data_IF_052321238986
#
_entry.id   IF_052321238986
#
_cell.length_a   1.000
_cell.length_b   1.000
_cell.length_c   1.000
_cell.angle_alpha   90.00
_cell.angle_beta   90.00
_cell.angle_gamma   90.00
#
_symmetry.space_group_name_H-M   'P 1'
#
loop_
_entity.id
_entity.type
_entity.pdbx_description
1 polymer ?
#
# COMPACT_ATOMS: atom_id res chain seq x y z
N UNK A 1 8.76 21.81 8.68
CA UNK A 1 8.28 21.89 7.79
C UNK A 1 6.81 21.47 7.65
N UNK A 2 5.83 22.00 7.06
CA UNK A 2 4.38 21.13 6.92
C UNK A 2 4.38 19.96 5.88
N UNK A 3 4.59 19.14 6.36
CA UNK A 3 4.48 17.80 5.17
C UNK A 3 3.93 18.19 4.02
N UNK A 4 4.23 17.52 2.34
CA UNK A 4 3.78 17.67 1.12
C UNK A 4 2.50 17.08 0.90
N UNK A 5 1.71 17.50 -0.13
CA UNK A 5 0.61 16.46 -0.10
C UNK A 5 0.86 15.15 -0.43
N UNK A 6 2.20 14.70 -1.61
CA UNK A 6 2.33 13.33 -1.70
C UNK A 6 2.76 12.83 -0.36
N UNK A 7 3.66 13.61 0.47
CA UNK A 7 4.15 12.64 1.33
C UNK A 7 3.07 12.07 2.72
N UNK A 8 2.12 13.18 2.80
CA UNK A 8 1.03 12.70 3.65
C UNK A 8 -0.09 11.49 2.99
N UNK A 9 -0.28 11.47 1.79
CA UNK A 9 -1.17 10.09 1.00
C UNK A 9 0.15 9.05 1.37
N UNK A 10 1.43 9.19 0.83
CA UNK A 10 2.53 8.13 1.76
C UNK A 10 2.19 7.56 2.68
N UNK A 11 2.56 8.27 3.64
CA UNK A 11 2.10 8.14 5.31
C UNK A 11 1.00 7.62 5.04
N UNK A 12 -0.50 7.86 4.69
CA UNK A 12 -1.50 7.28 4.62
C UNK A 12 -1.61 5.88 4.88
N UNK A 13 -1.19 6.22 3.19
CA UNK A 13 -0.83 4.12 2.40
C UNK A 13 -0.20 3.09 3.36
N UNK A 14 0.77 3.94 3.84
CA UNK A 14 1.48 3.33 4.78
C UNK A 14 0.95 2.77 6.00
N UNK A 15 -0.12 3.58 7.04
CA UNK A 15 -0.83 2.74 7.89
C UNK A 15 -1.62 2.06 7.42
N UNK A 16 -2.92 2.42 6.37
CA UNK A 16 -3.51 1.47 5.86
C UNK A 16 -3.00 0.24 5.52
N UNK A 17 -1.65 -0.24 4.96
CA UNK A 17 -0.95 -1.44 5.08
C UNK A 17 -0.97 -1.93 6.29
N UNK A 18 -0.52 -1.12 7.33
CA UNK A 18 0.06 -1.67 8.78
C UNK A 18 -1.63 -2.11 9.42
N UNK A 19 -2.67 -1.66 9.23
CA UNK A 19 -3.96 -1.87 9.51
C UNK A 19 -4.79 -3.31 8.67
N UNK A 20 -3.81 -3.41 8.08
CA UNK A 20 -4.18 -5.09 7.12
C UNK A 20 -3.24 -5.58 7.65
N UNK A 21 -2.43 -5.67 8.41
CA UNK A 21 -1.24 -6.87 9.22
C UNK A 21 -0.23 -6.63 8.60
N UNK A 22 0.44 -5.69 8.07
CA UNK A 22 1.86 -5.70 6.80
C UNK A 22 2.75 -4.74 7.85
N UNK A 23 3.64 -5.30 7.95
CA UNK A 23 5.25 -4.14 8.32
C UNK A 23 5.52 -3.23 7.07
N UNK A 24 5.98 -2.36 6.97
CA UNK A 24 6.22 -1.16 5.91
C UNK A 24 7.44 -0.84 6.26
N UNK A 25 7.88 -0.86 5.18
CA UNK A 25 9.24 0.13 4.80
C UNK A 25 9.24 1.38 3.94
N UNK A 26 9.09 2.23 4.47
CA UNK A 26 9.12 3.40 3.07
C UNK A 26 10.66 3.89 2.61
N UNK A 27 10.22 4.71 1.65
CA UNK A 27 11.15 5.50 0.83
C UNK A 27 12.70 4.26 0.35
N UNK A 28 11.85 3.16 0.01
CA UNK A 28 13.20 2.26 -0.15
C UNK A 28 13.94 2.64 -1.03
N UNK A 29 14.81 2.57 -1.40
CA UNK A 29 15.79 2.73 -2.76
C UNK A 29 16.23 1.42 -3.37
N UNK A 30 15.78 1.53 -4.16
CA UNK A 30 16.07 0.16 -5.50
C UNK A 30 16.76 0.56 -5.98
N UNK A 31 18.32 -0.13 -6.46
CA UNK A 31 19.75 -0.15 -7.19
C UNK A 31 19.55 -0.83 -8.64
N UNK A 32 19.94 -0.20 -9.59
CA UNK A 32 19.98 -0.98 -10.86
C UNK A 32 21.73 -2.34 -10.22
N UNK A 33 21.44 -3.49 -10.53
CA UNK A 33 22.60 -4.36 -10.34
C UNK A 33 24.12 -3.60 -10.92
N UNK A 34 24.92 -3.53 -9.99
CA UNK A 34 26.16 -3.08 -10.82
C UNK A 34 26.74 -3.81 -11.60
N UNK A 35 26.56 -3.68 -12.76
CA UNK A 35 27.05 -4.00 -14.43
C UNK A 35 28.68 -3.43 -14.40
N UNK A 36 29.45 -4.46 -13.73
CA UNK A 36 31.06 -4.04 -13.93
C UNK A 36 31.74 -3.41 -15.48
N UNK A 37 30.35 -3.71 -16.72
CA UNK A 37 30.99 -2.71 -17.56
C UNK A 37 30.39 -1.60 -17.87
N UNK A 38 29.63 -1.83 -17.23
CA UNK A 38 29.06 0.20 -17.17
C UNK A 38 29.94 1.27 -16.21
N UNK A 39 31.49 1.27 -16.89
CA UNK A 39 32.42 2.88 -16.23
C UNK A 39 31.45 3.89 -17.03
N UNK A 40 30.78 4.14 -16.23
CA UNK A 40 29.45 5.39 -16.94
C UNK A 40 30.53 6.34 -15.52
N UNK A 41 31.22 7.41 -15.83
CA UNK A 41 31.14 8.67 -15.68
C UNK A 41 30.31 8.92 -15.46
N UNK A 42 29.39 9.62 -14.10
CA UNK A 42 28.15 10.48 -13.68
C UNK A 42 27.07 9.69 -13.48
N UNK A 43 26.78 8.30 -13.47
CA UNK A 43 25.77 7.35 -13.13
C UNK A 43 24.79 7.90 -11.54
N UNK A 44 24.58 9.40 -11.80
CA UNK A 44 23.32 9.94 -11.05
C UNK A 44 21.82 9.17 -11.60
N UNK A 45 21.77 7.85 -12.48
CA UNK A 45 20.56 7.34 -12.65
C UNK A 45 19.94 5.99 -12.68
N UNK A 46 20.94 5.04 -11.85
CA UNK A 46 20.87 3.84 -11.32
C UNK A 46 19.70 3.45 -10.13
N UNK A 47 19.09 4.71 -9.89
CA UNK A 47 18.36 4.70 -8.55
C UNK A 47 17.08 4.93 -8.89
N UNK A 48 16.47 4.06 -8.32
CA UNK A 48 14.48 4.61 -8.16
C UNK A 48 14.09 4.32 -6.85
N UNK A 49 13.10 4.65 -6.39
CA UNK A 49 12.63 4.79 -5.00
C UNK A 49 10.99 3.96 -4.91
N UNK A 50 11.02 2.67 -4.15
CA UNK A 50 9.78 2.43 -4.15
C UNK A 50 9.17 3.27 -2.51
N UNK A 51 8.05 3.93 -3.44
CA UNK A 51 7.21 4.47 -1.96
C UNK A 51 7.09 3.90 -0.44
N UNK A 52 6.67 2.50 -0.93
CA UNK A 52 6.53 1.57 0.39
C UNK A 52 6.80 0.03 -0.47
N UNK A 53 7.51 -0.26 0.97
CA UNK A 53 7.63 -2.07 0.56
C UNK A 53 6.89 -2.36 2.05
N UNK A 54 5.53 -3.51 1.88
CA UNK A 54 4.96 -3.81 2.89
C UNK A 54 5.16 -5.48 3.06
N UNK A 55 4.95 -5.96 3.64
CA UNK A 55 5.81 -7.25 3.99
C UNK A 55 4.30 -7.73 5.30
N UNK A 56 3.77 -8.73 4.88
CA UNK A 56 2.54 -9.58 5.53
C UNK A 56 3.15 -11.19 5.97
N UNK A 57 2.86 -11.60 7.09
CA UNK A 57 3.19 -12.62 7.32
C UNK A 57 1.90 -13.59 7.55
N UNK A 58 2.45 -14.63 7.45
CA UNK A 58 1.12 -15.30 7.16
C UNK A 58 0.29 -15.44 8.39
N UNK A 59 -0.58 -15.58 8.35
CA UNK A 59 -1.95 -15.74 9.20
C UNK A 59 -2.09 -14.01 10.15
N UNK A 60 -0.99 -13.36 9.45
CA UNK A 60 -0.69 -11.95 10.35
C UNK A 60 -2.27 -11.17 10.41
N UNK A 61 -2.61 -10.64 11.50
CA UNK A 61 -3.63 -9.80 11.88
C UNK A 61 -3.75 -9.15 12.87
N UNK A 62 -4.15 -8.27 13.46
CA UNK A 62 -4.26 -7.07 14.16
C UNK A 62 -5.16 -7.85 15.07
N UNK A 63 -5.16 -8.34 16.61
CA UNK A 63 -6.21 -8.70 17.26
C UNK A 63 -6.15 -8.25 18.50
N UNK A 64 -7.24 -8.06 19.44
CA UNK A 64 -7.39 -7.57 20.53
C UNK A 64 -8.48 -8.23 21.18
N UNK A 65 -8.94 -9.43 21.50
CA UNK A 65 -8.90 -10.34 21.56
C UNK A 65 -10.70 -10.52 20.76
N UNK A 66 -11.06 -9.53 19.65
CA UNK A 66 -11.77 -10.05 18.75
C UNK A 66 -10.83 -9.89 17.35
N UNK A 67 -10.91 -10.61 15.84
CA UNK A 67 -9.70 -9.77 15.53
C UNK A 67 -10.13 -8.56 14.40
N UNK A 68 -9.80 -7.56 13.87
CA UNK A 68 -10.10 -7.42 13.29
C UNK A 68 -9.93 -6.96 11.76
N UNK A 69 -11.45 -6.24 11.39
CA UNK A 69 -11.38 -6.67 9.64
C UNK A 69 -9.89 -6.57 9.25
N UNK A 70 -10.07 -6.98 8.23
CA UNK A 70 -8.78 -6.50 6.78
C UNK A 70 -9.23 -6.47 5.47
N UNK A 71 -8.86 -5.59 4.61
CA UNK A 71 -9.67 -5.18 3.54
C UNK A 71 -9.33 -6.25 2.43
N UNK A 72 -10.67 -6.95 2.00
CA UNK A 72 -9.93 -8.27 0.97
C UNK A 72 -9.73 -7.53 -0.49
N UNK A 73 -10.29 -6.64 -0.42
CA UNK A 73 -9.13 -6.13 -1.83
C UNK A 73 -7.77 -6.14 -1.99
N UNK A 74 -7.15 -5.64 -0.58
CA UNK A 74 -5.79 -5.59 -0.70
C UNK A 74 -5.13 -6.75 -0.20
N UNK A 75 -5.92 -7.51 0.87
CA UNK A 75 -5.54 -9.28 1.23
C UNK A 75 -5.44 -9.92 -0.19
N UNK A 76 -6.49 -9.73 -0.63
CA UNK A 76 -6.59 -10.44 -2.25
C UNK A 76 -6.09 -12.43 -2.27
N UNK A 77 -6.65 -13.01 -1.16
CA UNK A 77 -6.32 -14.44 -1.31
C UNK A 77 -4.96 -15.05 -0.45
N UNK A 78 -3.75 -14.01 -0.08
CA UNK A 78 -2.82 -13.81 0.76
C UNK A 78 -2.95 -14.83 1.68
N UNK A 79 -3.83 -15.64 2.72
CA UNK A 79 -4.17 -16.22 3.85
C UNK A 79 -3.19 -17.25 3.54
N UNK A 80 -2.01 -17.52 4.76
CA UNK A 80 -1.40 -18.28 4.71
C UNK A 80 0.04 -18.57 4.23
N UNK A 81 0.30 -17.35 3.53
CA UNK A 81 1.45 -16.90 2.64
C UNK A 81 1.99 -15.93 2.90
N UNK A 82 3.38 -15.65 3.20
CA UNK A 82 4.00 -14.32 3.04
C UNK A 82 3.49 -13.62 1.28
N UNK A 83 3.12 -12.48 2.31
CA UNK A 83 2.74 -11.68 1.07
C UNK A 83 3.45 -10.23 1.02
N UNK A 84 3.89 -9.80 -0.49
CA UNK A 84 4.83 -8.40 -0.27
C UNK A 84 4.81 -7.60 -0.84
N UNK A 85 3.99 -6.44 -0.73
CA UNK A 85 3.64 -5.32 -1.61
C UNK A 85 4.23 -4.47 -2.25
N UNK A 86 4.97 -3.99 -3.50
CA UNK A 86 5.47 -3.17 -4.05
C UNK A 86 4.57 -1.86 -4.40
N UNK A 87 4.36 -1.03 -3.25
CA UNK A 87 3.33 0.06 -2.96
C UNK A 87 3.95 1.09 -3.95
N UNK A 88 3.40 2.07 -4.99
CA UNK A 88 3.60 3.03 -5.57
C UNK A 88 2.19 4.28 -5.10
N UNK A 89 2.55 5.23 -4.43
CA UNK A 89 1.60 6.35 -4.39
C UNK A 89 1.51 7.57 -5.53
N UNK A 90 0.21 7.59 -6.14
CA UNK A 90 0.37 8.54 -6.63
C UNK A 90 -0.81 9.72 -6.59
N UNK A 91 -0.31 10.63 -6.13
CA UNK A 91 -0.94 11.91 -5.81
C UNK A 91 -1.39 12.83 -7.23
N UNK A 92 -1.22 12.93 -8.08
CA UNK A 92 -1.24 13.92 -9.32
C UNK A 92 -2.56 13.13 -10.68
N UNK A 93 -2.96 13.71 -11.83
CA UNK A 93 -3.09 13.70 -12.61
C UNK A 93 -2.72 12.51 -13.38
N UNK A 94 -1.22 11.48 -13.45
CA UNK A 94 -0.51 10.59 -14.14
C UNK A 94 -0.66 9.78 -13.13
N UNK A 95 -1.73 8.05 -13.24
CA UNK A 95 -1.52 7.40 -12.51
C UNK A 95 -0.54 6.16 -12.88
N UNK A 96 0.12 6.48 -13.68
CA UNK A 96 1.01 5.53 -14.74
C UNK A 96 2.11 4.86 -13.59
N UNK A 97 2.35 3.36 -13.68
CA UNK A 97 3.47 3.04 -13.10
C UNK A 97 5.18 3.75 -13.27
N UNK A 98 5.79 3.96 -12.13
CA UNK A 98 7.28 4.64 -12.54
C UNK A 98 7.64 4.49 -13.92
N UNK A 99 9.05 4.54 -14.11
CA UNK A 99 9.73 4.71 -15.63
C UNK A 99 10.24 2.85 -15.76
N UNK A 100 10.15 2.08 -14.80
CA UNK A 100 11.10 1.01 -14.06
C UNK A 100 10.09 -0.02 -14.92
N UNK A 101 8.70 0.43 -14.02
CA UNK A 101 7.73 -0.74 -14.65
C UNK A 101 7.25 -0.55 -15.75
N UNK A 102 7.30 0.88 -16.56
CA UNK A 102 6.83 0.97 -17.76
C UNK A 102 7.84 0.55 -18.70
N UNK A 103 8.97 0.24 -18.53
CA UNK A 103 10.32 0.27 -19.80
C UNK A 103 10.96 -1.02 -19.55
N UNK A 104 10.00 -1.83 -18.65
CA UNK A 104 10.67 -3.51 -18.06
C UNK A 104 12.20 -3.35 -17.88
N UNK A 105 12.44 -2.61 -16.85
CA UNK A 105 13.60 -2.82 -16.15
C UNK A 105 13.83 -3.35 -14.97
N UNK A 106 14.32 -4.64 -15.65
CA UNK A 106 14.56 -5.87 -14.95
C UNK A 106 15.25 -6.14 -14.17
N UNK A 107 16.47 -5.45 -14.32
CA UNK A 107 17.90 -5.57 -13.02
C UNK A 107 17.43 -4.34 -11.74
N UNK A 108 16.45 -3.70 -11.76
CA UNK A 108 15.92 -2.90 -11.00
C UNK A 108 15.44 -3.93 -9.79
N UNK A 109 14.05 -4.78 -10.95
CA UNK A 109 13.40 -5.83 -10.17
C UNK A 109 14.04 -6.84 -9.41
N UNK A 110 15.29 -7.15 -10.16
CA UNK A 110 15.83 -8.34 -9.75
C UNK A 110 16.47 -8.17 -7.96
N UNK A 111 17.37 -6.65 -8.29
CA UNK A 111 17.39 -6.47 -6.89
C UNK A 111 16.63 -6.33 -5.77
N UNK A 112 15.46 -5.84 -6.17
CA UNK A 112 14.50 -5.99 -5.14
C UNK A 112 13.95 -7.33 -4.86
N UNK A 113 13.81 -8.28 -5.75
CA UNK A 113 13.70 -9.63 -5.32
C UNK A 113 14.46 -10.42 -4.27
N UNK A 114 16.28 -10.11 -4.69
CA UNK A 114 17.09 -10.27 -4.08
C UNK A 114 16.97 -9.61 -2.62
N UNK A 115 16.82 -8.12 -2.76
CA UNK A 115 16.51 -8.06 -0.79
C UNK A 115 15.57 -8.99 -0.39
N UNK A 116 14.12 -8.88 -0.80
CA UNK A 116 13.51 -9.58 -0.54
C UNK A 116 13.68 -10.97 -0.11
N UNK A 117 14.70 -11.59 -0.79
CA UNK A 117 15.04 -13.11 -0.09
C UNK A 117 14.22 -14.43 -1.59
N UNK A 118 13.71 -13.86 -2.38
CA UNK A 118 13.03 -14.58 -3.43
C UNK A 118 13.54 -15.28 -3.81
N UNK A 119 15.09 -16.01 -4.15
CA UNK A 119 15.34 -17.23 -4.92
C UNK A 119 16.98 -16.71 -4.66
N UNK A 120 17.69 -17.83 -4.64
CA UNK A 120 19.22 -17.76 -4.88
C UNK A 120 20.04 -18.12 -6.20
N UNK A 121 19.15 -18.76 -7.03
CA UNK A 121 19.52 -18.82 -8.32
C UNK A 121 19.40 -17.69 -9.05
N UNK A 122 19.95 -17.55 -10.06
CA UNK A 122 20.12 -16.35 -10.67
C UNK A 122 18.50 -16.65 -12.14
N UNK A 123 18.75 -17.84 -12.54
CA UNK A 123 17.84 -17.92 -13.95
C UNK A 123 16.56 -17.97 -13.00
N UNK A 124 16.10 -18.66 -11.92
CA UNK A 124 14.58 -18.53 -11.54
C UNK A 124 14.33 -16.55 -10.68
N UNK A 125 15.95 -16.05 -10.78
CA UNK A 125 15.47 -14.72 -9.96
C UNK A 125 14.84 -13.90 -11.39
N UNK A 126 15.95 -13.73 -12.13
CA UNK A 126 16.12 -13.33 -13.78
C UNK A 126 14.15 -13.44 -14.29
N UNK A 127 13.87 -14.98 -14.11
CA UNK A 127 12.45 -15.46 -14.70
C UNK A 127 11.61 -14.59 -14.06
N UNK A 128 11.33 -14.46 -12.37
CA UNK A 128 10.62 -13.83 -11.66
C UNK A 128 10.82 -12.68 -11.41
N UNK A 129 12.05 -11.58 -12.21
CA UNK A 129 11.79 -10.18 -12.35
C UNK A 129 10.89 -9.60 -13.53
N UNK A 130 11.16 -10.95 -14.63
CA UNK A 130 10.35 -10.56 -15.90
C UNK A 130 8.75 -10.93 -15.54
N UNK A 131 8.62 -12.02 -15.17
CA UNK A 131 7.21 -12.30 -14.35
C UNK A 131 6.58 -11.24 -13.43
N UNK A 132 6.97 -10.59 -12.73
CA UNK A 132 6.96 -9.30 -11.74
C UNK A 132 6.36 -8.38 -12.95
N UNK A 133 7.99 -7.74 -13.43
CA UNK A 133 7.38 -6.52 -14.96
C UNK A 133 5.99 -7.18 -15.50
N UNK A 134 5.96 -8.24 -16.35
CA UNK A 134 4.82 -8.26 -16.81
C UNK A 134 3.42 -9.03 -16.62
N UNK A 135 3.64 -9.15 -15.88
CA UNK A 135 1.98 -9.44 -14.61
C UNK A 135 1.94 -8.56 -13.84
N UNK A 136 2.30 -8.10 -13.10
CA UNK A 136 2.77 -7.08 -11.60
C UNK A 136 2.71 -7.81 -10.59
N UNK A 137 2.66 -9.36 -10.68
CA UNK A 137 2.61 -10.20 -9.80
C UNK A 137 3.31 -11.43 -9.91
N UNK A 138 3.85 -12.01 -8.96
CA UNK A 138 4.86 -13.09 -9.22
C UNK A 138 4.83 -14.38 -7.63
N UNK A 139 4.54 -15.22 -7.66
CA UNK A 139 4.11 -16.37 -6.77
C UNK A 139 4.58 -17.33 -6.70
N UNK A 140 5.25 -18.21 -5.26
CA UNK A 140 5.66 -19.35 -5.01
C UNK A 140 4.49 -19.80 -3.86
N UNK A 141 4.58 -21.28 -3.83
CA UNK A 141 3.65 -21.69 -2.36
C UNK A 141 3.47 -20.88 -0.95
N UNK A 142 4.15 -20.43 -1.06
CA UNK A 142 4.85 -19.42 0.57
C UNK A 142 5.14 -18.12 0.55
N UNK A 143 5.45 -17.51 -0.46
CA UNK A 143 5.77 -16.01 -1.21
C UNK A 143 4.90 -15.49 -2.49
N UNK A 144 4.19 -13.80 -2.08
CA UNK A 144 3.43 -13.68 -3.33
C UNK A 144 4.17 -12.51 -2.80
N UNK A 145 5.17 -11.36 -4.39
CA UNK A 145 5.32 -10.27 -4.15
C UNK A 145 4.35 -9.72 -5.55
N UNK A 146 3.59 -8.53 -5.50
CA UNK A 146 2.96 -7.89 -6.22
C UNK A 146 3.55 -6.11 -6.26
N UNK A 147 3.29 -5.87 -7.22
CA UNK A 147 3.06 -4.43 -7.29
C UNK A 147 1.59 -3.40 -7.40
N UNK A 148 1.40 -2.79 -6.72
CA UNK A 148 0.09 -2.36 -6.49
C UNK A 148 0.27 -0.59 -6.55
N UNK A 149 -0.63 -0.08 -7.19
CA UNK A 149 -0.72 1.60 -7.21
C UNK A 149 -2.05 1.74 -6.51
N UNK A 150 -1.38 2.77 -5.29
CA UNK A 150 -2.39 3.70 -4.89
C UNK A 150 -2.36 5.08 -5.26
N UNK A 151 -3.94 5.25 -5.64
CA UNK A 151 -3.72 6.35 -6.33
C UNK A 151 -5.50 6.97 -5.74
N UNK A 152 -5.19 8.50 -6.22
CA UNK A 152 -6.90 8.90 -6.39
C UNK A 152 -7.81 8.22 -7.37
N UNK A 153 -7.40 8.26 -8.64
CA UNK A 153 -8.40 7.56 -9.32
C UNK A 153 -7.58 5.97 -10.25
N UNK A 154 -8.21 5.22 -11.06
CA UNK A 154 -7.59 4.37 -11.53
C UNK A 154 -7.12 4.69 -13.00
N UNK A 155 -5.91 4.45 -13.32
CA UNK A 155 -5.85 4.41 -14.55
C UNK A 155 -6.00 3.06 -15.24
N UNK A 156 -7.08 3.65 -16.65
CA UNK A 156 -8.01 2.43 -17.23
C UNK A 156 -7.21 1.57 -17.91
N UNK A 157 -5.93 2.45 -18.61
CA UNK A 157 -4.79 1.70 -19.57
C UNK A 157 -3.94 0.62 -19.17
N UNK A 158 -3.38 1.25 -17.69
CA UNK A 158 -2.81 0.32 -16.97
C UNK A 158 -3.29 -0.92 -16.32
N UNK A 159 -4.68 -0.44 -15.75
CA UNK A 159 -5.78 -1.38 -15.04
C UNK A 159 -5.72 -2.57 -15.96
N UNK A 160 -6.21 -2.28 -17.19
CA UNK A 160 -5.90 -3.01 -18.21
C UNK A 160 -4.97 -3.89 -18.62
N UNK A 161 -4.00 -3.70 -18.60
CA UNK A 161 -2.65 -4.27 -18.55
C UNK A 161 -2.35 -5.15 -17.03
N UNK A 162 -3.08 -5.09 -16.55
CA UNK A 162 -3.22 -6.16 -15.33
C UNK A 162 -2.72 -5.32 -14.01
N UNK A 163 -2.00 -4.32 -13.98
CA UNK A 163 -1.25 -3.33 -12.76
C UNK A 163 -2.76 -3.06 -11.98
N UNK A 164 -3.04 -3.67 -10.34
CA UNK A 164 -3.43 -3.67 -9.76
C UNK A 164 -3.64 -2.19 -9.28
N UNK A 165 -4.95 -1.48 -9.34
CA UNK A 165 -4.68 -0.11 -8.74
C UNK A 165 -5.93 -0.44 -7.05
N UNK A 166 -4.94 0.37 -6.00
CA UNK A 166 -6.33 0.32 -5.25
C UNK A 166 -6.71 1.95 -4.91
N UNK A 167 -7.82 2.80 -4.69
CA UNK A 167 -7.83 3.98 -4.72
C UNK A 167 -7.73 4.55 -3.32
N UNK A 168 -7.30 6.26 -3.39
CA UNK A 168 -7.75 6.22 -1.70
C UNK A 168 -8.53 6.49 -1.12
N UNK A 169 -9.36 6.24 -2.11
CA UNK A 169 -10.99 6.62 -1.84
C UNK A 169 -11.58 5.56 -1.10
N UNK A 170 -10.94 3.98 -1.61
CA UNK A 170 -11.37 2.79 -0.64
C UNK A 170 -10.78 2.69 0.66
N UNK A 171 -9.64 3.07 0.57
CA UNK A 171 -8.70 2.96 1.77
C UNK A 171 -8.94 3.94 2.88
N UNK A 172 -9.83 4.98 2.67
CA UNK A 172 -10.74 6.15 3.45
C UNK A 172 -11.80 5.42 3.93
N UNK A 173 -12.80 4.62 2.96
CA UNK A 173 -13.87 3.99 3.00
C UNK A 173 -13.41 2.89 4.28
N UNK A 174 -12.65 2.12 3.87
CA UNK A 174 -12.40 0.72 4.99
C UNK A 174 -11.85 1.46 6.49
N UNK A 175 -11.47 2.72 6.33
CA UNK A 175 -10.82 2.89 7.59
C UNK A 175 -11.66 3.77 8.11
N UNK A 176 -13.08 4.25 8.19
CA UNK A 176 -13.38 5.10 8.20
C UNK A 176 -15.05 4.37 8.31
N UNK A 177 -15.67 2.65 7.94
CA UNK A 177 -16.67 2.39 7.77
C UNK A 177 -16.15 1.14 8.57
N UNK A 178 -15.29 0.11 8.45
CA UNK A 178 -15.18 -1.47 8.53
C UNK A 178 -14.14 -0.80 9.80
N UNK A 179 -13.09 -0.77 9.89
CA UNK A 179 -12.14 -0.34 11.01
C UNK A 179 -12.34 0.45 11.89
N UNK A 180 -13.14 2.31 11.93
CA UNK A 180 -13.24 2.83 12.82
C UNK A 180 -14.22 2.12 13.58
N UNK A 181 -15.67 1.81 13.07
CA UNK A 181 -16.75 0.77 14.20
C UNK A 181 -16.48 0.11 14.55
N UNK A 182 -15.21 -0.86 14.43
CA UNK A 182 -14.42 -1.84 15.59
C UNK A 182 -13.91 -1.42 16.55
N UNK A 183 -12.78 -0.31 16.02
CA UNK A 183 -12.31 0.35 17.16
C UNK A 183 -13.19 0.92 17.89
N UNK A 184 -14.60 1.94 17.55
CA UNK A 184 -15.21 2.38 18.49
C UNK A 184 -16.09 1.30 19.51
N UNK A 185 -16.09 0.06 19.08
CA UNK A 185 -16.84 -0.78 20.18
C UNK A 185 -16.08 -1.91 20.47
N UNK A 186 -14.93 -1.99 20.08
CA UNK A 186 -13.83 -2.76 21.52
C UNK A 186 -12.98 -2.03 22.77
N UNK A 187 -13.59 -0.49 23.01
CA UNK A 187 -13.06 0.06 23.57
C UNK A 187 -11.40 0.52 23.19
N UNK A 188 -11.00 -0.13 22.51
CA UNK A 188 -9.47 0.03 22.48
C UNK A 188 -9.36 2.10 21.87
N UNK A 189 -10.13 2.27 21.45
CA UNK A 189 -10.04 3.96 20.43
C UNK A 189 -9.79 4.69 22.05
N UNK A 190 -10.38 4.76 23.04
CA UNK A 190 -9.72 5.59 24.14
C UNK A 190 -8.62 5.35 24.97
N UNK A 191 -7.32 4.07 24.42
CA UNK A 191 -6.12 3.83 25.31
C UNK A 191 -4.82 4.18 24.73
N UNK A 192 -3.66 4.20 24.91
CA UNK A 192 -2.65 5.33 24.78
C UNK A 192 -2.11 4.34 23.72
N UNK A 193 -2.37 3.55 22.75
CA UNK A 193 -1.45 2.72 21.61
C UNK A 193 -1.00 3.70 20.75
N UNK A 194 -2.35 4.93 20.64
CA UNK A 194 -2.41 5.48 19.50
C UNK A 194 -1.50 7.09 19.46
N UNK A 195 -0.80 7.39 20.32
CA UNK A 195 0.46 8.50 21.39
C UNK A 195 1.54 8.46 20.60
N UNK A 196 1.95 6.94 20.11
CA UNK A 196 3.44 7.07 19.43
C UNK A 196 2.93 6.79 17.67
N UNK A 197 1.84 7.54 17.33
CA UNK A 197 1.33 7.67 15.59
C UNK A 197 1.69 8.65 15.59
N UNK A 198 1.63 9.01 13.85
CA UNK A 198 2.22 9.87 13.46
C UNK A 198 0.59 10.65 13.28
N UNK A 199 1.18 11.74 13.70
CA UNK A 199 0.43 13.03 13.98
C UNK A 199 -0.97 13.20 13.09
N UNK A 200 -1.05 13.25 11.80
CA UNK A 200 -1.38 12.67 10.69
C UNK A 200 -2.43 11.70 10.81
N UNK A 201 -2.09 10.48 11.28
CA UNK A 201 -2.78 9.33 11.41
C UNK A 201 -3.73 8.84 12.55
N UNK A 202 -2.94 9.82 13.44
CA UNK A 202 -3.92 10.10 14.99
C UNK A 202 -4.76 10.49 14.80
N UNK A 203 -4.98 11.92 13.77
CA UNK A 203 -6.24 12.63 13.60
C UNK A 203 -7.13 11.82 12.82
N UNK A 204 -6.27 11.11 11.52
CA UNK A 204 -7.61 9.94 10.70
C UNK A 204 -8.22 9.40 11.60
N UNK A 205 -7.64 9.02 12.89
CA UNK A 205 -8.26 7.78 13.57
C UNK A 205 -9.20 8.95 14.57
N UNK A 206 -8.77 9.82 15.41
CA UNK A 206 -10.02 10.66 16.07
C UNK A 206 -11.50 11.02 14.92
N UNK A 207 -11.20 11.24 13.47
CA UNK A 207 -12.38 11.27 12.82
C UNK A 207 -13.07 9.81 12.93
N UNK A 208 -12.19 8.74 12.43
CA UNK A 208 -12.89 7.81 12.24
C UNK A 208 -13.83 7.38 12.99
N UNK A 209 -13.54 7.89 14.62
CA UNK A 209 -14.13 7.25 15.47
C UNK A 209 -14.82 7.89 16.52
N UNK A 210 -15.13 9.33 15.57
CA UNK A 210 -16.06 10.08 15.78
C UNK A 210 -18.00 10.09 15.62
N UNK A 211 -18.35 9.28 16.95
CA UNK A 211 -19.49 9.06 16.92
C UNK A 211 -20.79 10.36 15.92
N UNK A 212 -20.61 11.62 16.37
CA UNK A 212 -21.36 12.12 15.97
C UNK A 212 -21.70 12.76 14.42
N UNK A 213 -20.28 12.12 13.66
CA UNK A 213 -20.17 11.98 12.19
C UNK A 213 -21.12 11.14 11.26
N UNK A 214 -21.94 11.39 10.49
CA UNK A 214 -21.63 10.26 9.71
C UNK A 214 -20.95 9.41 8.86
N UNK A 215 -20.88 8.36 8.12
CA UNK A 215 -20.08 7.88 7.06
C UNK A 215 -19.35 8.72 6.28
N UNK A 216 -20.31 9.46 5.76
CA UNK A 216 -19.70 10.54 4.60
C UNK A 216 -19.09 11.49 4.97
N UNK A 217 -19.62 12.36 6.56
CA UNK A 217 -18.70 13.26 7.14
C UNK A 217 -17.73 12.50 7.28
N UNK A 218 -17.13 11.78 8.15
CA UNK A 218 -16.09 10.96 8.40
C UNK A 218 -15.02 11.05 7.00
N UNK A 219 -15.64 10.51 5.98
CA UNK A 219 -14.63 10.23 5.05
C UNK A 219 -14.55 11.74 4.18
N UNK A 220 -15.52 12.71 4.21
CA UNK A 220 -15.17 14.11 3.82
C UNK A 220 -14.42 14.47 4.63
N UNK A 221 -14.18 14.36 6.00
CA UNK A 221 -13.30 15.38 7.09
C UNK A 221 -11.74 14.36 6.75
N UNK A 222 -11.23 13.12 6.72
CA UNK A 222 -10.24 12.49 6.12
C UNK A 222 -9.66 13.38 4.77
N UNK A 223 -10.82 12.81 3.79
CA UNK A 223 -10.10 13.65 2.42
C UNK A 223 -9.29 14.87 3.08
N UNK A 224 -10.21 16.02 3.61
CA UNK A 224 -9.39 17.16 4.01
C UNK A 224 -8.25 17.04 4.69
N UNK A 225 -7.77 16.28 5.44
CA UNK A 225 -6.83 16.09 6.69
C UNK A 225 -5.71 15.86 5.62
N UNK A 226 -6.19 14.68 4.93
CA UNK A 226 -5.01 13.98 3.40
C UNK A 226 -4.59 15.05 2.29
N UNK A 227 -5.37 16.64 2.70
CA UNK A 227 -5.23 17.51 1.07
C UNK A 227 -6.09 17.36 0.21
N UNK A 228 -6.71 16.34 0.37
CA UNK A 228 -7.64 16.06 -1.38
C UNK A 228 -8.69 17.13 -1.15
N UNK A 229 -8.78 17.82 -2.40
CA UNK A 229 -10.03 18.48 -3.13
C UNK A 229 -11.43 17.17 -3.31
N UNK A 230 -12.76 18.08 -3.22
CA UNK A 230 -13.54 17.32 -3.06
C UNK A 230 -13.79 15.98 -3.72
N UNK A 231 -14.85 15.22 -3.89
CA UNK A 231 -14.78 14.08 -3.75
C UNK A 231 -15.37 14.01 -5.37
N UNK A 232 -15.28 12.53 -5.67
CA UNK A 232 -15.74 11.93 -7.11
C UNK A 232 -16.67 10.62 -6.28
N UNK A 233 -17.78 10.61 -6.67
CA UNK A 233 -19.01 10.25 -6.00
C UNK A 233 -18.45 8.33 -5.90
N UNK A 234 -18.51 8.02 -4.75
CA UNK A 234 -18.45 6.77 -4.26
C UNK A 234 -19.58 6.00 -4.38
N UNK A 235 -18.81 4.56 -5.43
CA UNK A 235 -19.89 3.96 -5.46
C UNK A 235 -20.66 3.12 -4.52
N UNK A 236 -21.74 2.57 -4.06
CA UNK A 236 -22.08 2.37 -3.27
C UNK A 236 -22.21 0.82 -3.37
N UNK A 237 -21.00 -0.44 -3.01
CA UNK A 237 -20.65 -1.56 -2.79
C UNK A 237 -20.84 -2.54 -1.44
N UNK A 238 -21.80 -2.23 -1.05
CA UNK A 238 -22.78 -2.64 0.90
C UNK A 238 -22.40 -4.05 0.80
N UNK A 239 -21.37 -4.27 1.57
CA UNK A 239 -21.15 -5.52 2.85
C UNK A 239 -20.69 -4.66 4.03
N UNK A 240 -22.06 -5.19 5.61
CA UNK A 240 -21.62 -4.94 6.21
C UNK A 240 -20.73 -6.09 7.26
N UNK A 241 -20.21 -5.50 8.26
CA UNK A 241 -19.09 -6.32 8.54
C UNK A 241 -19.44 -6.33 9.88
N UNK A 242 -20.22 -7.12 10.62
CA UNK A 242 -20.47 -7.51 12.05
C UNK A 242 -19.02 -7.41 13.01
N UNK A 243 -18.74 -6.81 13.67
CA UNK A 243 -17.45 -7.03 14.87
C UNK A 243 -18.37 -7.75 15.86
N UNK A 244 -18.24 -8.89 15.68
CA UNK A 244 -19.29 -10.00 16.77
C UNK A 244 -17.82 -9.68 18.12
#
# INVERSE_FOLDING_TARGET
MPEGHTERLEIFVAWYLRFNGYFTVPNFVVHAGDDPTRTSRGVVGNRTEVDTIAIRLPYSREESGTPFPTDENLIDGAKGRFDVVVAEVKSGKSNSPNKIWRNGETSHIEYLLRFLGWHEDKDKMAGAAKALIERYTVEEPNLRVRYIIFAERVNATWSGRGVKYITIADCIRFISEERGQCWASSGIGRRSMHDQWNPLIKRVFEIANDASLSSPGRQKKIRRALGLTASPSARRLGKRYECT
#
